data_IF_584244239688
#
_entry.id   IF_584244239688
#
_cell.length_a   1.000
_cell.length_b   1.000
_cell.length_c   1.000
_cell.angle_alpha   90.00
_cell.angle_beta   90.00
_cell.angle_gamma   90.00
#
_symmetry.space_group_name_H-M   'P 1'
#
loop_
_entity.id
_entity.type
_entity.pdbx_description
1 polymer ?
#
# COMPACT_ATOMS: atom_id res chain seq x y z
N UNK A 1 21.37 4.32 -5.91
CA UNK A 1 21.54 2.94 -4.75
C UNK A 1 20.71 3.37 -3.88
N UNK A 2 19.50 3.20 -3.97
CA UNK A 2 18.24 3.76 -2.73
C UNK A 2 17.83 3.01 -2.12
N UNK A 3 18.29 2.62 -0.83
CA UNK A 3 17.54 2.27 0.11
C UNK A 3 16.20 2.77 0.57
N UNK A 4 15.44 2.82 -0.50
CA UNK A 4 14.22 3.34 0.17
C UNK A 4 13.54 2.12 1.16
N UNK A 5 13.91 2.33 2.59
CA UNK A 5 12.93 1.58 3.60
C UNK A 5 11.63 1.47 3.06
N UNK A 6 11.50 -0.17 2.03
CA UNK A 6 10.00 -0.70 1.60
C UNK A 6 8.84 -0.14 2.73
N UNK A 7 7.95 0.72 2.56
CA UNK A 7 6.93 1.05 3.37
C UNK A 7 5.94 0.38 3.16
N UNK A 8 5.53 -0.82 4.23
CA UNK A 8 4.58 -1.87 4.49
C UNK A 8 3.61 -1.42 5.10
N UNK A 9 1.73 -1.47 4.32
CA UNK A 9 0.76 -1.21 5.28
C UNK A 9 -0.18 -2.62 5.11
N UNK A 10 -0.59 -2.49 5.86
CA UNK A 10 -1.99 -3.85 5.90
C UNK A 10 -3.65 -3.24 5.98
N UNK A 11 -3.64 -3.89 5.11
CA UNK A 11 -5.69 -3.48 4.86
C UNK A 11 -6.57 -3.26 5.90
N UNK A 12 -7.06 -2.33 5.91
CA UNK A 12 -7.92 -1.78 7.36
C UNK A 12 -6.88 -0.91 8.20
N UNK A 13 -5.47 -0.75 8.06
CA UNK A 13 -4.68 0.05 8.84
C UNK A 13 -4.97 1.53 7.77
N UNK A 14 -5.02 2.74 9.17
CA UNK A 14 -4.58 3.84 7.98
C UNK A 14 -2.85 4.43 7.38
N UNK A 15 -3.19 4.86 6.28
CA UNK A 15 -2.07 5.00 5.74
C UNK A 15 -0.94 5.88 5.82
N UNK A 16 0.17 5.34 6.10
CA UNK A 16 1.15 6.34 6.89
C UNK A 16 1.89 7.58 5.76
N UNK A 17 1.78 6.73 4.73
CA UNK A 17 2.19 8.30 2.78
C UNK A 17 1.56 8.08 2.33
N UNK A 18 0.97 9.26 1.34
CA UNK A 18 -0.03 9.11 0.36
C UNK A 18 1.24 8.72 -1.01
N UNK A 19 0.18 8.25 -1.06
CA UNK A 19 0.65 7.46 -2.99
C UNK A 19 0.68 6.34 -3.28
N UNK A 20 1.36 6.27 -4.21
CA UNK A 20 0.65 4.56 -4.69
C UNK A 20 1.09 3.18 -4.21
N UNK A 21 0.16 2.44 -4.35
CA UNK A 21 0.65 1.28 -3.04
C UNK A 21 0.41 0.14 -3.97
N UNK A 22 1.38 -0.94 -4.23
CA UNK A 22 1.06 -2.00 -4.78
C UNK A 22 0.87 -3.42 -3.65
N UNK A 23 -0.45 -3.69 -4.17
CA UNK A 23 -0.42 -5.39 -3.51
C UNK A 23 0.68 -6.54 -3.17
N UNK A 24 1.06 -6.99 -1.96
CA UNK A 24 2.11 -7.95 -1.97
C UNK A 24 1.28 -9.38 -1.76
N UNK A 25 1.81 -10.84 -2.72
CA UNK A 25 1.12 -11.35 -3.18
C UNK A 25 1.20 -12.05 -4.45
N UNK A 26 0.89 -13.01 -5.01
CA UNK A 26 1.16 -13.58 -6.66
C UNK A 26 0.21 -12.81 -7.74
N UNK A 27 -0.52 -11.82 -6.68
CA UNK A 27 -1.56 -10.98 -7.64
C UNK A 27 -0.64 -9.63 -7.01
N UNK A 28 -0.61 -8.87 -8.49
CA UNK A 28 -0.27 -7.42 -8.27
C UNK A 28 -0.70 -6.61 -8.79
N UNK A 29 -1.32 -5.80 -8.06
CA UNK A 29 -2.25 -4.32 -8.03
C UNK A 29 -2.06 -3.46 -7.82
N UNK A 30 -2.41 -2.23 -8.31
CA UNK A 30 -1.98 -0.94 -7.86
C UNK A 30 -3.08 -0.01 -7.45
N UNK A 31 -3.22 0.70 -6.29
CA UNK A 31 -3.79 1.52 -5.59
C UNK A 31 -3.75 2.77 -5.19
N UNK A 32 -3.98 4.00 -5.87
CA UNK A 32 -3.89 5.57 -4.78
C UNK A 32 -4.39 5.32 -3.52
N UNK A 33 -3.49 6.13 -2.47
CA UNK A 33 -3.92 6.08 -1.33
C UNK A 33 -3.68 7.09 -0.46
N UNK A 34 -4.35 8.20 -0.19
CA UNK A 34 -4.11 9.38 0.71
C UNK A 34 -3.77 8.73 2.11
N UNK A 35 -2.76 10.10 2.45
CA UNK A 35 -2.28 9.70 4.11
C UNK A 35 -3.15 9.66 5.05
N UNK A 36 -3.42 8.73 5.49
CA UNK A 36 -4.99 9.03 6.74
C UNK A 36 -5.54 8.02 6.10
N UNK A 37 -5.83 7.95 5.32
CA UNK A 37 -6.83 6.78 4.66
C UNK A 37 -6.92 5.72 4.71
N UNK A 38 -7.93 4.93 4.65
CA UNK A 38 -7.98 3.57 5.46
C UNK A 38 -7.59 2.31 4.25
N UNK A 39 -6.30 1.68 4.61
CA UNK A 39 -5.80 0.94 3.20
C UNK A 39 -6.94 -0.18 2.67
N UNK A 40 -6.70 -0.25 1.46
CA UNK A 40 -7.99 -0.55 0.77
C UNK A 40 -7.83 -2.32 0.87
N UNK A 41 -9.24 -3.03 0.63
CA UNK A 41 -8.82 -4.43 1.13
C UNK A 41 -8.63 -4.71 -0.45
N UNK A 42 -8.46 -6.64 -0.94
CA UNK A 42 -8.69 -6.54 -2.21
C UNK A 42 -9.56 -8.15 -2.54
N UNK A 43 -10.78 -7.80 -2.93
CA UNK A 43 -11.99 -8.71 -3.18
C UNK A 43 -12.04 -9.79 -1.57
N UNK A 44 -12.15 -8.48 -0.66
CA UNK A 44 -13.26 -8.58 0.26
C UNK A 44 -11.72 -8.98 1.37
N UNK A 45 -10.47 -9.08 0.43
CA UNK A 45 -9.12 -10.16 1.79
C UNK A 45 -8.30 -9.07 2.21
N UNK A 46 -7.71 -9.04 3.57
CA UNK A 46 -6.97 -8.65 3.94
C UNK A 46 -5.46 -9.13 3.71
N UNK A 47 -5.12 -8.06 2.98
CA UNK A 47 -3.33 -8.03 2.35
C UNK A 47 -2.87 -6.69 2.51
N UNK A 48 -1.24 -7.46 2.60
CA UNK A 48 -0.15 -6.08 2.56
C UNK A 48 -0.09 -5.34 1.52
N UNK A 49 -0.03 -4.10 1.74
CA UNK A 49 0.38 -3.20 0.57
C UNK A 49 1.49 -2.43 1.09
N UNK A 50 2.43 -2.48 -0.04
CA UNK A 50 3.96 -1.53 -0.33
C UNK A 50 3.57 -0.22 -1.08
N UNK A 51 4.27 0.76 -0.85
CA UNK A 51 4.55 2.13 -1.10
C UNK A 51 5.91 1.95 -2.71
N UNK A 52 5.05 2.17 -3.59
CA UNK A 52 6.63 2.14 -4.70
C UNK A 52 6.32 3.59 -5.56
N UNK A 53 5.15 4.99 -5.14
CA UNK A 53 5.73 5.78 -5.36
C UNK A 53 4.81 6.84 -4.56
N UNK A 54 5.54 7.62 -3.85
CA UNK A 54 5.27 8.79 -3.16
C UNK A 54 4.98 9.68 -3.32
N UNK A 55 3.52 10.40 -3.14
CA UNK A 55 2.91 11.83 -3.44
C UNK A 55 3.56 13.26 -2.14
#
# INVERSE_FOLDING_TARGET
MIPHTSIFCTTGQPCPRGGIWQSMGNFKTTYPVMKGCKMPDYCGKKIKWVLILEC
#
